data_IF_870358312059
#
_entry.id   IF_870358312059
#
_cell.length_a   1.000
_cell.length_b   1.000
_cell.length_c   1.000
_cell.angle_alpha   90.00
_cell.angle_beta   90.00
_cell.angle_gamma   90.00
#
_symmetry.space_group_name_H-M   'P 1'
#
loop_
_entity.id
_entity.type
_entity.pdbx_description
1 polymer ?
#
# COMPACT_ATOMS: atom_id res chain seq x y z
N UNK A 1 0.68 0.40 -24.37
CA UNK A 1 0.04 -0.42 -24.56
C UNK A 1 -0.76 -0.71 -22.92
N UNK A 2 0.24 -0.79 -21.99
CA UNK A 2 -0.86 -0.16 -20.52
C UNK A 2 -1.63 1.19 -19.88
N UNK A 3 -2.56 0.57 -19.70
CA UNK A 3 -4.05 1.35 -19.30
C UNK A 3 -3.10 2.53 -18.58
N UNK A 4 -3.50 4.17 -19.04
CA UNK A 4 -3.38 5.14 -17.88
C UNK A 4 -3.70 4.93 -16.84
N UNK A 5 -5.02 4.31 -16.74
CA UNK A 5 -5.59 4.30 -15.77
C UNK A 5 -4.75 3.29 -14.51
N UNK A 6 -4.43 2.20 -14.99
CA UNK A 6 -3.86 1.29 -14.04
C UNK A 6 -2.26 1.84 -13.40
N UNK A 7 -1.65 2.62 -14.15
CA UNK A 7 -0.78 3.73 -13.71
C UNK A 7 -1.29 4.86 -12.98
N UNK A 8 -2.55 5.33 -12.91
CA UNK A 8 -2.89 6.04 -12.08
C UNK A 8 -3.11 5.91 -10.95
N UNK A 9 -3.71 4.55 -11.17
CA UNK A 9 -4.12 3.82 -10.05
C UNK A 9 -2.91 3.54 -8.73
N UNK A 10 -1.65 2.90 -9.64
CA UNK A 10 -0.71 2.80 -8.69
C UNK A 10 -0.01 3.98 -8.27
N UNK A 11 -0.21 5.03 -8.65
CA UNK A 11 0.45 6.61 -8.05
C UNK A 11 -0.30 6.86 -6.87
N UNK A 12 -1.88 6.47 -7.15
CA UNK A 12 -2.40 7.42 -6.12
C UNK A 12 -2.55 6.49 -5.01
N UNK A 13 -2.14 5.13 -4.62
CA UNK A 13 -2.02 4.11 -4.04
C UNK A 13 -0.60 4.43 -3.09
N UNK A 14 0.72 4.43 -4.04
CA UNK A 14 1.67 4.62 -3.30
C UNK A 14 1.88 6.03 -2.67
N UNK A 15 1.30 6.97 -3.17
CA UNK A 15 1.01 8.69 -2.38
C UNK A 15 0.44 8.42 -1.19
N UNK A 16 -1.07 7.63 -1.52
CA UNK A 16 -1.35 7.17 -0.04
C UNK A 16 -0.79 6.43 1.02
N UNK A 17 -0.04 5.35 0.47
CA UNK A 17 0.24 4.31 1.65
C UNK A 17 1.42 5.27 2.22
N UNK A 18 2.25 6.50 1.46
CA UNK A 18 3.45 6.83 1.94
C UNK A 18 3.01 8.20 2.75
N UNK A 19 2.06 8.81 3.08
CA UNK A 19 1.49 9.50 3.40
C UNK A 19 1.30 9.17 4.53
N UNK A 20 0.37 8.19 4.60
CA UNK A 20 0.06 7.31 6.33
C UNK A 20 1.10 6.84 6.77
N UNK A 21 1.99 5.94 6.33
CA UNK A 21 3.16 5.74 6.74
C UNK A 21 4.04 6.46 7.48
N UNK A 22 4.34 7.97 6.82
CA UNK A 22 4.86 9.11 7.74
C UNK A 22 4.28 9.59 8.61
N UNK A 23 2.66 9.91 8.66
CA UNK A 23 2.13 10.37 9.66
C UNK A 23 2.69 9.56 10.67
N UNK A 24 1.91 8.18 10.78
CA UNK A 24 2.62 7.60 11.78
C UNK A 24 3.64 7.30 12.02
N UNK A 25 5.01 7.21 11.76
CA UNK A 25 5.68 7.75 12.36
C UNK A 25 6.03 8.95 12.73
N UNK A 26 5.56 9.86 12.30
CA UNK A 26 5.37 11.22 13.14
C UNK A 26 5.27 11.19 14.59
N UNK A 27 3.83 10.64 14.53
CA UNK A 27 2.74 9.90 15.64
C UNK A 27 3.77 9.42 16.76
N UNK A 28 4.71 8.31 16.03
CA UNK A 28 5.36 7.44 17.17
C UNK A 28 6.40 8.09 17.98
N UNK A 29 6.97 9.13 17.87
CA UNK A 29 8.27 9.99 17.39
C UNK A 29 7.74 10.79 18.82
N UNK A 30 6.44 11.49 18.07
CA UNK A 30 5.94 12.68 19.21
C UNK A 30 5.12 11.80 20.46
N UNK A 31 4.38 10.64 20.32
CA UNK A 31 4.23 9.99 21.54
C UNK A 31 5.33 9.35 22.39
N UNK A 32 6.05 9.22 21.78
CA UNK A 32 7.40 8.35 22.74
C UNK A 32 8.44 9.50 23.25
N UNK A 33 8.29 10.18 22.65
CA UNK A 33 9.35 11.95 23.39
C UNK A 33 8.19 12.05 24.46
N UNK A 34 6.73 12.59 24.56
CA UNK A 34 6.02 12.92 25.22
C UNK A 34 5.97 11.78 26.13
N UNK A 35 5.81 10.54 26.14
CA UNK A 35 5.91 9.76 27.12
C UNK A 35 6.88 9.82 28.01
N UNK A 36 8.10 10.13 27.28
CA UNK A 36 9.70 9.82 27.97
C UNK A 36 9.94 11.37 28.89
N UNK A 37 9.26 12.51 28.46
CA UNK A 37 9.47 13.53 28.83
C UNK A 37 8.63 13.58 30.36
N UNK A 38 7.54 13.04 30.28
CA UNK A 38 6.59 12.58 31.64
C UNK A 38 7.54 11.24 32.33
N UNK A 39 8.02 10.46 31.78
CA UNK A 39 8.28 8.91 32.67
C UNK A 39 9.45 8.85 32.26
N UNK A 40 10.74 10.05 32.92
CA UNK A 40 11.99 9.91 32.44
C UNK A 40 12.47 8.66 33.13
N UNK A 41 12.25 7.94 34.40
CA UNK A 41 12.69 6.65 34.82
C UNK A 41 12.40 5.60 34.86
N UNK A 42 10.93 5.71 33.78
CA UNK A 42 11.04 4.38 33.07
C UNK A 42 12.04 4.01 31.70
N UNK A 43 12.56 2.60 32.47
CA UNK A 43 14.18 2.12 32.01
C UNK A 43 13.14 0.82 30.59
N UNK A 44 12.04 0.69 30.21
CA UNK A 44 11.49 -0.22 29.34
C UNK A 44 12.22 -0.23 28.34
N UNK A 45 12.05 -0.50 27.01
CA UNK A 45 12.52 -0.59 25.89
C UNK A 45 11.67 0.54 24.88
N UNK A 46 11.83 0.87 23.80
CA UNK A 46 11.52 2.17 23.06
C UNK A 46 10.22 1.42 22.57
N UNK A 47 10.56 0.07 22.13
CA UNK A 47 9.40 -0.75 21.84
C UNK A 47 8.22 -1.25 22.47
N UNK A 48 8.57 -1.65 23.77
CA UNK A 48 7.37 -1.64 24.76
C UNK A 48 6.61 -0.63 25.03
N UNK A 49 7.17 0.57 25.40
CA UNK A 49 6.84 1.46 25.36
C UNK A 49 6.12 1.87 23.94
N UNK A 50 6.10 1.70 22.98
CA UNK A 50 5.25 2.12 21.47
C UNK A 50 4.22 1.44 21.97
N UNK A 51 4.41 0.38 21.70
CA UNK A 51 3.36 -0.74 22.35
C UNK A 51 2.47 -0.94 22.75
N UNK A 52 2.56 -0.53 23.86
CA UNK A 52 1.81 0.06 24.97
C UNK A 52 1.03 1.09 24.81
N UNK A 53 1.69 2.12 23.57
CA UNK A 53 0.81 3.28 23.42
C UNK A 53 -0.40 3.08 22.35
N UNK A 54 0.69 2.16 21.62
CA UNK A 54 -0.58 1.70 20.63
C UNK A 54 -1.76 1.42 21.14
N UNK A 55 -1.77 -0.28 21.88
CA UNK A 55 -2.72 -0.49 22.82
C UNK A 55 -3.44 0.13 23.95
N UNK A 56 -3.33 1.70 23.97
CA UNK A 56 -4.35 2.34 24.71
C UNK A 56 -4.70 3.26 23.97
N UNK A 57 -4.69 3.15 22.47
CA UNK A 57 -5.34 4.28 21.29
C UNK A 57 -6.12 3.88 20.23
N UNK A 58 -7.07 3.32 20.19
CA UNK A 58 -8.03 2.72 19.10
C UNK A 58 -7.53 3.24 17.48
N UNK A 59 -8.06 4.51 17.82
CA UNK A 59 -6.92 5.03 16.46
C UNK A 59 -6.39 5.29 15.55
N UNK A 60 -4.94 4.97 16.78
CA UNK A 60 -3.73 4.55 15.84
C UNK A 60 -3.40 3.04 15.76
N UNK A 61 -4.71 2.30 16.08
CA UNK A 61 -4.57 0.84 15.50
C UNK A 61 -5.21 0.54 14.49
N UNK A 62 -6.35 1.37 14.35
CA UNK A 62 -7.59 1.66 13.44
C UNK A 62 -6.31 2.16 12.33
N UNK A 63 -5.45 3.08 12.34
CA UNK A 63 -4.55 3.42 11.20
C UNK A 63 -3.66 2.48 10.46
N UNK A 64 -3.08 1.75 11.86
CA UNK A 64 -2.15 0.84 11.38
C UNK A 64 -2.44 -0.42 10.43
N UNK A 65 -4.17 -0.83 10.86
CA UNK A 65 -4.66 -1.88 10.26
C UNK A 65 -4.89 -1.14 8.47
N UNK A 66 -5.03 0.55 8.26
CA UNK A 66 -5.12 0.72 7.17
C UNK A 66 -4.25 0.96 6.64
N UNK A 67 -2.62 1.32 7.16
CA UNK A 67 -1.76 0.69 6.42
C UNK A 67 -1.73 0.08 5.68
N UNK A 68 -1.55 -1.52 6.67
CA UNK A 68 -1.34 -2.61 6.00
C UNK A 68 -2.60 -3.01 5.03
N UNK A 69 -3.67 -2.49 4.97
CA UNK A 69 -4.56 -2.94 3.67
C UNK A 69 -3.77 -2.04 2.73
N UNK A 70 -3.77 -0.61 2.82
CA UNK A 70 -2.85 -0.10 1.80
C UNK A 70 -1.88 -0.48 1.06
N UNK A 71 -0.98 -1.17 1.99
CA UNK A 71 0.52 -1.73 1.46
C UNK A 71 -0.50 -3.30 0.45
N UNK A 72 -0.89 -3.50 0.84
CA UNK A 72 -1.81 -4.97 0.56
C UNK A 72 -2.31 -4.74 -0.77
N UNK A 73 -3.15 -3.81 -1.03
CA UNK A 73 -3.67 -3.21 -2.40
C UNK A 73 -2.87 -2.62 -2.96
N UNK A 74 -1.83 -2.16 -2.87
CA UNK A 74 -0.81 -1.69 -3.54
C UNK A 74 0.78 -3.24 -4.35
N UNK A 75 0.71 -3.72 -3.71
CA UNK A 75 1.30 -5.11 -3.83
C UNK A 75 0.33 -5.95 -4.86
N UNK A 76 -1.15 -5.74 -4.48
CA UNK A 76 -2.19 -6.52 -5.82
C UNK A 76 -1.98 -5.97 -6.88
N UNK A 77 -2.14 -4.56 -7.13
CA UNK A 77 -1.88 -3.81 -8.12
C UNK A 77 -0.42 -3.71 -9.19
N UNK A 78 1.01 -3.68 -8.29
CA UNK A 78 2.22 -4.07 -9.27
C UNK A 78 1.92 -5.50 -9.82
N UNK A 79 1.64 -6.75 -8.71
CA UNK A 79 1.26 -7.58 -9.50
C UNK A 79 0.69 -8.06 -10.50
N UNK A 80 -0.76 -7.40 -10.94
CA UNK A 80 -1.16 -6.79 -11.69
C UNK A 80 -0.63 -6.55 -13.54
N UNK A 81 0.19 -4.72 -13.07
CA UNK A 81 0.67 -4.06 -13.74
C UNK A 81 2.31 -5.32 -14.51
N UNK A 82 3.20 -6.30 -13.74
CA UNK A 82 3.92 -6.72 -13.70
C UNK A 82 3.46 -7.86 -14.61
N UNK A 83 2.40 -8.47 -14.36
CA UNK A 83 1.61 -9.49 -15.10
C UNK A 83 1.43 -9.43 -16.51
N UNK A 84 0.86 -8.18 -17.07
CA UNK A 84 0.25 -7.46 -18.09
C UNK A 84 1.62 -7.04 -18.82
N UNK A 85 2.99 -6.73 -18.31
CA UNK A 85 3.79 -6.19 -18.56
C UNK A 85 4.66 -7.41 -18.93
N UNK A 86 5.08 -8.82 -17.94
CA UNK A 86 5.67 -9.95 -19.11
C UNK A 86 4.65 -10.35 -20.15
N UNK A 87 3.31 -10.17 -20.13
CA UNK A 87 2.74 -10.38 -21.41
C UNK A 87 3.03 -9.57 -22.44
N UNK A 88 3.13 -8.27 -22.60
CA UNK A 88 3.80 -7.80 -23.58
C UNK A 88 5.20 -8.11 -24.23
N UNK A 89 5.58 -8.68 -23.29
CA UNK A 89 7.00 -9.01 -23.41
C UNK A 89 6.93 -10.39 -24.22
N UNK A 90 6.54 -11.24 -23.67
CA UNK A 90 6.04 -12.53 -24.53
C UNK A 90 5.43 -12.40 -25.51
N UNK A 91 4.62 -11.74 -25.73
CA UNK A 91 4.09 -11.52 -27.33
C UNK A 91 4.84 -10.73 -28.53
N UNK A 92 5.57 -10.25 -27.70
CA UNK A 92 6.52 -8.72 -28.37
C UNK A 92 7.84 -10.18 -28.78
N UNK A 93 8.40 -11.06 -27.82
CA UNK A 93 9.40 -12.23 -28.08
C UNK A 93 8.93 -13.12 -29.72
N UNK A 94 7.86 -13.30 -29.32
CA UNK A 94 6.81 -14.48 -30.04
C UNK A 94 6.64 -13.55 -31.84
N UNK A 95 6.60 -11.79 -31.77
CA UNK A 95 6.26 -11.26 -32.96
C UNK A 95 4.56 -11.44 -32.99
N UNK A 96 4.15 -11.67 -32.26
CA UNK A 96 2.46 -12.09 -32.25
C UNK A 96 1.55 -11.30 -30.95
N UNK A 97 1.40 -10.22 -31.69
CA UNK A 97 1.38 -9.38 -30.72
C UNK A 97 -0.57 -9.05 -30.95
N UNK A 98 -1.30 -9.80 -30.13
CA UNK A 98 -3.16 -9.59 -30.07
C UNK A 98 -3.54 -8.69 -29.70
N UNK A 99 -3.98 -7.52 -29.66
CA UNK A 99 -4.16 -6.11 -28.68
C UNK A 99 -5.85 -6.85 -28.56
N UNK A 100 -6.16 -7.41 -29.03
CA UNK A 100 -7.64 -7.89 -28.31
C UNK A 100 -7.64 -8.56 -27.41
N UNK A 101 -6.87 -9.70 -27.20
CA UNK A 101 -6.66 -10.24 -26.22
C UNK A 101 -5.71 -9.55 -25.02
N UNK A 102 -4.99 -8.72 -25.16
CA UNK A 102 -4.29 -8.17 -24.29
C UNK A 102 -5.54 -7.02 -24.00
N UNK A 103 -6.05 -6.43 -24.39
CA UNK A 103 -7.14 -5.62 -24.01
C UNK A 103 -8.02 -6.06 -22.62
N UNK A 104 -8.38 -6.92 -23.41
CA UNK A 104 -9.81 -7.63 -22.48
C UNK A 104 -9.05 -8.22 -21.24
N UNK A 105 -7.65 -8.67 -21.34
CA UNK A 105 -7.17 -9.19 -20.32
C UNK A 105 -6.93 -8.37 -19.07
N UNK A 106 -5.93 -6.96 -19.65
CA UNK A 106 -6.21 -5.71 -19.24
C UNK A 106 -7.76 -5.02 -18.11
N UNK A 107 -8.95 -5.09 -19.05
CA UNK A 107 -10.47 -4.68 -18.75
C UNK A 107 -10.47 -5.53 -17.68
N UNK A 108 -10.69 -6.92 -18.17
CA UNK A 108 -10.60 -8.20 -16.48
C UNK A 108 -9.98 -7.86 -15.58
N UNK A 109 -8.85 -7.27 -15.43
CA UNK A 109 -7.94 -6.98 -14.29
C UNK A 109 -8.37 -5.86 -13.59
N UNK A 110 -8.57 -5.15 -14.52
CA UNK A 110 -9.15 -2.98 -14.08
C UNK A 110 -10.95 -3.66 -13.29
N UNK A 111 -11.43 -4.39 -14.42
CA UNK A 111 -12.56 -4.44 -13.84
C UNK A 111 -12.21 -5.64 -11.82
N UNK A 112 -11.51 -6.51 -11.58
CA UNK A 112 -11.34 -7.01 -10.76
C UNK A 112 -10.22 -5.78 -9.39
N UNK A 113 -9.54 -4.92 -9.97
CA UNK A 113 -9.05 -3.94 -8.93
C UNK A 113 -10.23 -3.37 -8.32
N UNK A 114 -10.75 -2.51 -9.36
CA UNK A 114 -12.28 -1.72 -8.97
C UNK A 114 -13.15 -2.23 -8.12
N UNK A 115 -13.48 -3.98 -8.10
CA UNK A 115 -14.70 -4.68 -7.38
C UNK A 115 -13.32 -4.69 -5.82
N UNK A 116 -12.41 -5.44 -6.23
CA UNK A 116 -11.37 -5.54 -4.52
C UNK A 116 -10.95 -4.59 -3.77
N UNK A 117 -10.85 -3.36 -4.81
CA UNK A 117 -9.83 -2.03 -3.77
C UNK A 117 -10.97 -1.02 -3.21
N UNK A 118 -12.00 -0.77 -4.51
CA UNK A 118 -13.03 0.38 -4.68
C UNK A 118 -13.93 -0.17 -3.91
N UNK A 119 -14.65 -1.39 -3.84
CA UNK A 119 -15.65 -2.35 -3.72
C UNK A 119 -15.75 -1.95 -2.14
#
# INVERSE_FOLDING_TARGET
MLDVKLLKLRVNLERSYKELKLKLKQKELVQYASYKLANSSDKSSKEKIIDSLKLADDQWLLQEEELLAKEGHLKIVNLVIDTLQSTIGVMSFHKEIDKDYFDKLQDDYLSFLESELLG
#
